data_IF_560636202183
#
_entry.id   IF_560636202183
#
_cell.length_a   1.000
_cell.length_b   1.000
_cell.length_c   1.000
_cell.angle_alpha   90.00
_cell.angle_beta   90.00
_cell.angle_gamma   90.00
#
_symmetry.space_group_name_H-M   'P 1'
#
loop_
_entity.id
_entity.type
_entity.pdbx_description
1 polymer ?
#
# COMPACT_ATOMS: atom_id res chain seq x y z
N UNK A 1 -12.58 8.96 8.31
CA UNK A 1 -14.22 7.80 7.40
C UNK A 1 -15.06 8.62 7.10
N UNK A 2 -14.99 8.79 5.79
CA UNK A 2 -16.96 9.26 5.29
C UNK A 2 -17.65 8.72 4.86
N UNK A 3 -18.62 8.68 4.60
CA UNK A 3 -19.59 7.90 3.89
C UNK A 3 -20.80 8.77 3.07
N UNK A 4 -20.84 8.21 2.12
CA UNK A 4 -22.04 9.05 1.01
C UNK A 4 -23.22 7.56 0.75
N UNK A 5 -24.60 7.40 0.93
CA UNK A 5 -24.92 6.44 0.92
C UNK A 5 -24.13 4.79 1.06
N UNK A 6 -24.09 4.34 0.13
CA UNK A 6 -23.07 3.05 0.03
C UNK A 6 -21.39 3.20 -0.47
N UNK A 7 -20.82 4.54 -0.53
CA UNK A 7 -19.57 4.33 -0.56
C UNK A 7 -18.85 5.22 0.60
N UNK A 8 -17.91 4.39 0.63
CA UNK A 8 -17.24 5.10 2.02
C UNK A 8 -15.55 5.44 1.60
N UNK A 9 -15.14 6.65 2.16
CA UNK A 9 -14.24 7.04 1.82
C UNK A 9 -13.30 6.75 3.24
N UNK A 10 -12.00 6.22 3.21
CA UNK A 10 -11.00 6.49 4.40
C UNK A 10 -9.59 6.66 3.65
N UNK A 11 -8.84 7.61 4.85
CA UNK A 11 -7.44 7.57 4.52
C UNK A 11 -6.90 7.04 5.64
N UNK A 12 -5.57 5.80 5.36
CA UNK A 12 -5.12 5.26 5.76
C UNK A 12 -3.85 5.19 5.87
N UNK A 13 -2.90 4.78 7.26
CA UNK A 13 -1.48 4.83 7.03
C UNK A 13 -1.09 2.51 7.66
N UNK A 14 -0.52 2.44 6.01
CA UNK A 14 -0.23 0.90 6.50
C UNK A 14 0.83 0.58 6.89
N UNK A 15 1.72 -0.01 7.75
CA UNK A 15 2.88 -0.68 7.95
C UNK A 15 2.76 -1.67 7.47
N UNK A 16 3.68 -2.65 6.85
CA UNK A 16 4.31 -3.79 6.36
C UNK A 16 5.55 -3.93 6.48
N UNK A 17 5.56 -5.37 6.83
CA UNK A 17 6.93 -6.01 6.87
C UNK A 17 7.28 -6.73 5.63
N UNK A 18 8.08 -7.02 4.56
CA UNK A 18 7.59 -7.37 3.43
C UNK A 18 8.93 -8.51 3.53
N UNK A 19 8.90 -9.60 3.27
CA UNK A 19 9.72 -10.61 2.74
C UNK A 19 9.43 -11.35 1.40
N UNK A 20 10.52 -11.14 0.51
CA UNK A 20 10.29 -11.79 -1.07
C UNK A 20 10.69 -10.67 -2.02
N UNK A 21 9.65 -11.23 -3.24
CA UNK A 21 10.33 -10.20 -4.76
C UNK A 21 8.61 -9.43 -4.99
N UNK A 22 9.15 -8.28 -4.90
CA UNK A 22 8.36 -6.83 -5.21
C UNK A 22 8.26 -5.79 -5.96
N UNK A 23 7.87 -5.22 -6.69
CA UNK A 23 8.02 -4.24 -7.75
C UNK A 23 9.43 -5.06 -8.28
N UNK A 24 9.35 -5.68 -8.43
CA UNK A 24 10.79 -6.12 -9.24
C UNK A 24 12.07 -6.24 -8.35
N UNK A 25 11.86 -5.87 -6.74
CA UNK A 25 12.68 -5.69 -6.10
C UNK A 25 12.88 -6.82 -5.04
N UNK A 26 13.87 -7.37 -4.33
CA UNK A 26 13.67 -8.57 -3.48
C UNK A 26 13.91 -7.53 -2.00
N UNK A 27 13.14 -7.70 -1.60
CA UNK A 27 12.73 -7.05 -0.13
C UNK A 27 12.96 -8.27 1.02
N UNK A 28 14.16 -7.85 1.65
CA UNK A 28 14.15 -8.17 3.09
C UNK A 28 13.80 -7.75 4.16
N UNK A 29 12.84 -8.70 5.12
CA UNK A 29 12.60 -7.62 6.56
C UNK A 29 12.69 -6.73 7.21
N UNK A 30 12.29 -5.44 6.00
CA UNK A 30 12.66 -4.11 6.69
C UNK A 30 11.10 -3.46 6.65
N UNK A 31 10.82 -3.16 7.35
CA UNK A 31 9.22 -1.79 7.73
C UNK A 31 9.38 -0.68 6.66
N UNK A 32 8.07 -1.00 6.01
CA UNK A 32 7.99 0.50 5.47
C UNK A 32 6.59 1.02 5.60
N UNK A 33 6.07 1.96 5.57
CA UNK A 33 4.96 2.81 5.70
C UNK A 33 4.20 2.92 4.11
N UNK A 34 2.85 2.87 3.98
CA UNK A 34 2.25 3.30 3.06
C UNK A 34 1.18 3.86 3.46
N UNK A 35 0.90 5.14 2.76
CA UNK A 35 0.05 5.74 3.14
C UNK A 35 -0.80 5.70 1.96
N UNK A 36 -2.36 5.77 1.90
CA UNK A 36 -3.33 5.81 0.98
C UNK A 36 -4.27 6.00 1.26
N UNK A 37 -5.42 6.03 0.18
CA UNK A 37 -6.85 6.29 0.53
C UNK A 37 -7.73 5.42 0.01
N UNK A 38 -8.61 4.79 0.58
CA UNK A 38 -9.59 4.16 -0.11
C UNK A 38 -11.16 4.24 -0.32
N UNK A 39 -11.47 4.00 -1.71
CA UNK A 39 -12.89 3.87 -1.94
C UNK A 39 -13.51 2.47 -1.49
N UNK A 40 -14.54 2.60 -0.91
CA UNK A 40 -15.11 1.43 -0.64
C UNK A 40 -16.76 1.51 -1.43
N UNK A 41 -17.20 0.20 -2.03
CA UNK A 41 -18.44 0.50 -2.33
C UNK A 41 -18.96 -0.70 -2.17
N UNK A 42 -19.98 -0.56 -1.24
CA UNK A 42 -20.82 -1.84 -0.49
C UNK A 42 -22.10 -1.80 -1.71
N UNK A 43 -22.27 -3.72 -2.08
CA UNK A 43 -23.77 -4.23 -2.30
C UNK A 43 -24.49 -3.93 -0.91
N UNK A 44 -25.66 -2.86 -1.21
CA UNK A 44 -26.36 -2.72 -0.24
C UNK A 44 -27.03 -4.32 -0.15
N UNK A 45 -27.63 -4.65 -1.22
CA UNK A 45 -28.57 -6.25 -0.95
C UNK A 45 -28.25 -7.15 -0.16
N UNK A 46 -27.06 -7.38 -0.36
CA UNK A 46 -25.94 -8.32 0.35
C UNK A 46 -25.43 -7.77 1.25
N UNK A 47 -25.02 -6.88 1.56
CA UNK A 47 -23.93 -6.19 2.71
C UNK A 47 -22.49 -6.66 2.63
N UNK A 48 -21.97 -6.74 1.60
CA UNK A 48 -21.11 -7.32 0.95
C UNK A 48 -19.98 -6.14 0.44
N UNK A 49 -18.58 -6.36 -0.19
CA UNK A 49 -18.37 -5.49 -0.33
C UNK A 49 -18.12 -5.40 -2.23
N UNK A 50 -18.72 -4.70 -3.01
CA UNK A 50 -18.85 -4.76 -4.48
C UNK A 50 -17.97 -4.51 -4.97
N UNK A 51 -17.00 -3.01 -4.42
CA UNK A 51 -15.55 -3.13 -5.08
C UNK A 51 -14.78 -2.09 -4.11
N UNK A 52 -13.37 -2.35 -4.31
CA UNK A 52 -12.59 -1.38 -3.47
C UNK A 52 -11.96 -0.68 -4.71
N UNK A 53 -11.55 0.50 -4.39
CA UNK A 53 -10.79 1.40 -4.81
C UNK A 53 -9.38 2.02 -3.91
N UNK A 54 -8.21 1.31 -4.53
CA UNK A 54 -7.51 2.05 -3.49
C UNK A 54 -6.19 2.66 -4.21
N UNK A 55 -5.75 3.91 -3.70
CA UNK A 55 -4.90 4.93 -3.86
C UNK A 55 -3.80 4.99 -2.96
N UNK A 56 -2.65 4.78 -3.51
CA UNK A 56 -1.32 5.20 -2.42
C UNK A 56 -0.18 5.51 -3.52
N UNK A 57 0.97 6.44 -3.15
CA UNK A 57 1.79 6.90 -3.65
C UNK A 57 3.07 5.54 -3.36
N UNK A 58 2.78 5.22 -4.59
CA UNK A 58 3.83 3.98 -4.74
C UNK A 58 5.55 4.37 -4.57
N UNK A 59 5.92 5.53 -5.39
CA UNK A 59 7.22 6.27 -5.13
C UNK A 59 7.77 6.44 -4.21
N UNK A 60 7.08 6.45 -3.05
CA UNK A 60 7.57 6.85 -1.54
C UNK A 60 7.17 5.54 -0.99
N UNK A 61 7.10 4.35 -1.42
CA UNK A 61 7.06 2.71 -1.14
C UNK A 61 8.44 2.80 -1.80
N UNK A 62 8.61 3.16 -2.85
CA UNK A 62 9.98 2.58 -3.97
C UNK A 62 11.15 3.33 -2.66
N UNK A 63 10.94 4.95 -2.55
CA UNK A 63 12.19 5.60 -1.97
C UNK A 63 12.10 4.67 -0.32
N UNK A 64 11.79 4.61 0.12
CA UNK A 64 12.11 3.73 1.72
C UNK A 64 12.32 2.27 0.97
N UNK A 65 12.48 1.29 0.28
CA UNK A 65 12.06 0.14 0.00
C UNK A 65 13.86 0.51 -0.36
N UNK A 66 14.25 1.08 -1.37
CA UNK A 66 15.43 1.53 -1.72
C UNK A 66 16.57 2.22 -0.70
N UNK A 67 16.03 2.90 0.07
CA UNK A 67 16.79 3.69 1.21
C UNK A 67 17.31 2.18 2.35
N UNK A 68 16.58 1.59 2.13
CA UNK A 68 16.47 -0.10 3.06
C UNK A 68 16.86 -1.11 2.61
N UNK A 69 17.18 -1.14 0.93
CA UNK A 69 18.57 -1.79 -0.11
C UNK A 69 19.86 -1.63 0.62
N UNK A 70 20.80 -2.14 1.03
CA UNK A 70 21.83 -1.63 1.15
C UNK A 70 22.50 -2.04 -0.27
N UNK A 71 22.95 -0.81 -0.69
CA UNK A 71 23.31 -1.15 -2.24
C UNK A 71 24.88 -0.99 -1.54
N UNK A 72 25.03 -2.17 -1.55
CA UNK A 72 26.37 -2.76 -1.71
C UNK A 72 27.00 -2.29 -3.25
N UNK A 73 26.97 -1.10 -3.28
CA UNK A 73 27.78 -0.76 -4.30
C UNK A 73 29.42 -1.81 -4.72
N UNK A 74 28.73 -2.51 -5.87
CA UNK A 74 30.67 -3.24 -6.16
C UNK A 74 31.46 -2.01 -6.85
N UNK A 75 31.89 -1.70 -5.80
CA UNK A 75 33.29 -0.55 -6.83
C UNK A 75 33.80 -1.96 -7.44
N UNK A 76 33.68 -1.32 -9.07
CA UNK A 76 34.67 -1.83 -10.25
C UNK A 76 35.94 -2.10 -9.95
#
# INVERSE_FOLDING_TARGET
>A
MAWNDNIGFGEWIGRSTFNGKRYGLEIKNKKFEIMGVDILIIDKEKELVKEERVYYNLLSVLEQICKNLEVKCKDE
#
